data_IF_502018583471
#
_entry.id   IF_502018583471
#
_cell.length_a   1.000
_cell.length_b   1.000
_cell.length_c   1.000
_cell.angle_alpha   90.00
_cell.angle_beta   90.00
_cell.angle_gamma   90.00
#
_symmetry.space_group_name_H-M   'P 1'
#
loop_
_entity.id
_entity.type
_entity.pdbx_description
1 polymer ?
#
# COMPACT_ATOMS: atom_id res chain seq x y z
N UNK A 1 29.90 -1.54 8.44
CA UNK A 1 29.53 -0.15 7.47
C UNK A 1 28.00 -0.28 7.00
N UNK A 2 27.78 0.78 7.24
CA UNK A 2 26.32 1.30 6.54
C UNK A 2 26.06 0.30 4.69
N UNK A 3 24.71 0.17 4.57
CA UNK A 3 24.57 -0.35 3.35
C UNK A 3 24.25 1.01 2.57
N UNK A 4 24.64 0.94 1.46
CA UNK A 4 24.81 2.44 0.57
C UNK A 4 23.39 2.43 0.20
N UNK A 5 22.13 1.71 0.34
CA UNK A 5 21.27 2.08 0.12
C UNK A 5 19.90 2.89 1.31
N UNK A 6 21.46 2.53 2.86
CA UNK A 6 20.71 3.68 3.55
C UNK A 6 20.97 4.91 3.86
N UNK A 7 22.26 5.38 2.86
CA UNK A 7 22.86 6.29 3.05
C UNK A 7 22.28 7.07 1.25
N UNK A 8 21.43 8.52 2.09
CA UNK A 8 20.75 9.39 1.19
C UNK A 8 20.95 10.12 -0.22
N UNK A 9 22.55 10.54 0.41
CA UNK A 9 23.57 11.12 -0.55
C UNK A 9 24.00 10.03 -1.95
N UNK A 10 23.73 8.55 -1.44
CA UNK A 10 23.89 7.73 -2.60
C UNK A 10 22.85 6.87 -3.26
N UNK A 11 21.61 7.07 -2.77
CA UNK A 11 20.82 5.96 -2.95
C UNK A 11 19.61 6.85 -2.61
N UNK A 12 19.41 7.89 -2.49
CA UNK A 12 18.18 9.19 -2.20
C UNK A 12 17.81 9.58 -3.86
N UNK A 13 16.34 9.90 -4.05
CA UNK A 13 16.23 11.04 -5.20
C UNK A 13 17.36 12.00 -5.26
N UNK A 14 18.54 12.36 -5.03
CA UNK A 14 19.21 13.91 -5.26
C UNK A 14 18.84 14.97 -5.97
N UNK A 15 18.29 14.57 -7.39
CA UNK A 15 17.78 15.26 -8.33
C UNK A 15 16.11 15.99 -8.02
N UNK A 16 15.79 15.27 -7.07
CA UNK A 16 14.27 16.37 -6.63
C UNK A 16 14.94 16.93 -5.21
N UNK A 17 16.07 18.48 -5.51
CA UNK A 17 15.86 19.46 -5.07
C UNK A 17 14.81 20.41 -4.77
N UNK A 18 13.70 20.43 -5.36
CA UNK A 18 12.48 21.44 -5.58
C UNK A 18 11.49 20.17 -5.75
N UNK A 19 10.57 20.34 -5.18
CA UNK A 19 9.74 19.22 -4.74
C UNK A 19 8.23 20.11 -5.94
N UNK A 20 7.55 20.07 -6.96
CA UNK A 20 6.61 20.61 -7.63
C UNK A 20 5.66 19.35 -6.80
N UNK A 21 4.29 19.53 -6.41
CA UNK A 21 3.16 19.31 -5.35
C UNK A 21 2.43 18.86 -6.28
N UNK A 22 1.93 19.33 -7.70
CA UNK A 22 1.33 19.07 -8.53
C UNK A 22 2.01 17.54 -9.57
N UNK A 23 3.02 17.33 -9.50
CA UNK A 23 3.59 15.91 -10.25
C UNK A 23 3.53 14.58 -9.59
N UNK A 24 2.76 13.66 -10.22
CA UNK A 24 2.22 12.46 -9.39
C UNK A 24 3.62 11.96 -9.23
N UNK A 25 4.86 11.55 -10.15
CA UNK A 25 6.03 11.15 -10.10
C UNK A 25 6.40 11.64 -9.07
N UNK A 26 6.97 13.03 -8.76
CA UNK A 26 7.92 13.52 -7.20
C UNK A 26 6.97 13.16 -6.17
N UNK A 27 5.09 13.58 -6.10
CA UNK A 27 4.29 13.20 -4.59
C UNK A 27 5.03 11.60 -5.15
N UNK A 28 4.92 10.30 -5.36
CA UNK A 28 5.64 9.47 -5.27
C UNK A 28 6.44 8.97 -5.11
N UNK A 29 7.85 9.64 -5.20
CA UNK A 29 9.21 9.52 -5.03
C UNK A 29 9.67 9.95 -3.60
N UNK A 30 8.39 11.59 -3.46
CA UNK A 30 8.68 11.68 -1.95
C UNK A 30 7.91 10.91 -1.13
N UNK A 31 6.80 9.97 -1.06
CA UNK A 31 6.15 9.15 -0.59
C UNK A 31 6.55 7.94 0.56
N UNK A 32 7.51 7.44 -1.20
CA UNK A 32 8.75 6.27 -1.00
C UNK A 32 9.76 6.48 0.04
N UNK A 33 10.19 8.13 -0.74
CA UNK A 33 11.35 8.47 0.31
C UNK A 33 11.21 8.74 1.90
N UNK A 34 10.09 8.93 2.59
CA UNK A 34 9.34 8.75 3.51
C UNK A 34 9.12 7.60 4.18
N UNK A 35 8.32 6.24 3.89
CA UNK A 35 8.71 5.23 3.62
C UNK A 35 10.12 4.69 4.23
N UNK A 36 11.15 4.80 2.70
CA UNK A 36 12.65 4.48 2.98
C UNK A 36 13.11 4.75 4.83
N UNK A 37 12.86 6.26 5.04
CA UNK A 37 13.47 6.54 6.53
C UNK A 37 12.85 5.57 7.33
N UNK A 38 11.79 5.13 7.63
CA UNK A 38 11.02 4.07 8.62
C UNK A 38 12.01 3.26 8.53
N UNK A 39 12.37 2.72 7.42
CA UNK A 39 13.22 1.33 7.13
C UNK A 39 14.64 2.07 8.33
N UNK A 40 15.15 2.66 7.54
CA UNK A 40 16.34 2.99 8.16
C UNK A 40 16.43 3.45 9.79
N UNK A 41 15.30 4.25 10.23
CA UNK A 41 15.04 4.23 11.49
C UNK A 41 15.30 3.66 12.31
N UNK A 42 14.92 2.28 11.77
CA UNK A 42 14.48 1.28 12.65
C UNK A 42 16.09 0.44 12.59
N UNK A 43 16.88 0.56 11.56
CA UNK A 43 18.34 0.32 11.43
C UNK A 43 18.93 1.18 12.38
N UNK A 44 18.96 2.72 12.10
CA UNK A 44 19.26 3.05 13.38
C UNK A 44 19.26 2.90 14.61
N UNK A 45 17.89 2.51 15.37
CA UNK A 45 18.02 1.59 16.28
C UNK A 45 18.60 0.89 16.46
N UNK A 46 18.60 -0.23 15.88
CA UNK A 46 19.31 -1.64 15.72
C UNK A 46 20.85 -1.31 16.34
N UNK A 47 21.57 -0.70 15.22
CA UNK A 47 22.89 -0.14 15.55
C UNK A 47 23.39 0.44 16.53
N UNK A 48 22.62 0.75 17.18
CA UNK A 48 22.87 2.35 17.94
C UNK A 48 23.38 3.48 17.43
N UNK A 49 22.68 4.02 16.15
CA UNK A 49 23.47 5.29 15.32
C UNK A 49 22.29 5.95 16.11
N UNK A 50 23.37 7.21 16.54
CA UNK A 50 22.35 8.27 17.50
C UNK A 50 23.11 9.47 16.49
N UNK A 51 22.25 10.81 16.40
CA UNK A 51 23.09 12.18 15.67
C UNK A 51 24.48 12.31 16.27
N UNK A 52 25.46 12.63 15.58
CA UNK A 52 25.21 12.75 13.92
C UNK A 52 25.21 11.18 13.17
N UNK A 53 25.89 10.27 13.03
CA UNK A 53 25.78 9.16 13.03
C UNK A 53 24.67 8.69 12.69
N UNK A 54 23.61 9.03 12.56
CA UNK A 54 22.25 8.79 12.28
C UNK A 54 21.47 9.04 10.71
N UNK A 55 21.34 8.12 9.83
CA UNK A 55 21.44 8.14 8.63
C UNK A 55 19.73 8.25 8.13
N UNK A 56 18.75 8.70 9.10
CA UNK A 56 17.34 8.46 8.37
C UNK A 56 17.15 9.74 8.17
N UNK A 57 17.45 10.81 9.14
CA UNK A 57 17.43 12.30 8.83
C UNK A 57 17.21 12.66 7.33
N UNK A 58 17.96 12.28 6.87
CA UNK A 58 18.57 12.93 5.11
C UNK A 58 17.62 12.51 4.41
N UNK A 59 16.47 11.61 5.07
CA UNK A 59 15.35 11.01 4.13
C UNK A 59 14.06 11.72 4.39
N UNK A 60 14.12 12.76 5.17
CA UNK A 60 12.78 13.55 5.14
C UNK A 60 13.18 15.09 5.39
N UNK A 61 14.55 15.13 5.19
CA UNK A 61 14.56 16.55 5.84
C UNK A 61 15.12 17.35 4.76
N UNK A 62 15.90 16.32 3.62
CA UNK A 62 16.09 17.11 2.46
C UNK A 62 14.32 17.80 1.44
N UNK A 63 13.72 16.91 1.89
CA UNK A 63 12.08 16.84 1.41
C UNK A 63 11.46 18.47 2.49
N UNK A 64 11.77 18.68 3.58
CA UNK A 64 11.59 19.65 4.39
C UNK A 64 10.52 19.19 4.96
N UNK A 65 10.28 18.01 5.35
CA UNK A 65 9.72 16.85 7.06
C UNK A 65 10.75 17.47 8.14
N UNK A 66 9.72 17.24 8.93
CA UNK A 66 10.22 17.11 10.48
C UNK A 66 9.72 15.88 11.05
N UNK A 67 10.64 14.80 11.54
CA UNK A 67 9.94 13.75 12.59
C UNK A 67 8.92 14.20 13.46
N UNK A 68 7.84 13.82 13.70
CA UNK A 68 7.19 14.27 14.65
C UNK A 68 6.62 13.28 16.04
N UNK A 69 6.52 11.98 15.48
CA UNK A 69 6.19 10.94 16.04
C UNK A 69 6.35 9.65 15.43
N UNK A 70 7.74 8.94 16.51
CA UNK A 70 7.98 7.47 16.00
C UNK A 70 7.20 6.78 16.41
N UNK A 71 6.56 5.70 15.71
CA UNK A 71 5.31 4.41 15.91
C UNK A 71 6.07 3.47 16.30
N UNK A 72 6.30 2.82 17.42
CA UNK A 72 6.52 2.00 18.23
C UNK A 72 6.06 0.43 18.52
N UNK A 73 6.25 -0.78 18.09
CA UNK A 73 5.78 -1.65 18.57
C UNK A 73 5.67 -2.11 20.48
N UNK A 74 4.33 -2.13 21.00
CA UNK A 74 4.62 -2.92 21.83
C UNK A 74 5.13 -4.21 22.08
N UNK A 75 5.00 -5.13 21.32
CA UNK A 75 5.58 -6.19 21.52
C UNK A 75 7.09 -6.60 21.15
N UNK A 76 7.66 -6.01 20.36
CA UNK A 76 9.42 -6.00 20.24
C UNK A 76 10.11 -4.86 19.84
N UNK A 77 9.75 -3.73 20.16
CA UNK A 77 9.80 -2.32 20.48
C UNK A 77 10.71 -1.64 19.26
N UNK A 78 9.96 -2.54 18.13
CA UNK A 78 10.54 -2.23 16.38
C UNK A 78 9.84 -0.95 16.10
N UNK A 79 10.31 -0.38 15.41
CA UNK A 79 9.63 1.01 14.81
C UNK A 79 9.00 0.80 13.77
N UNK A 80 7.81 0.67 13.93
CA UNK A 80 7.53 0.39 12.70
C UNK A 80 7.10 1.43 11.48
N UNK A 81 7.04 2.47 12.09
CA UNK A 81 5.67 3.42 11.45
C UNK A 81 6.40 4.68 11.71
N UNK A 82 6.19 6.07 10.82
CA UNK A 82 6.31 7.26 11.87
C UNK A 82 5.46 8.46 11.01
N UNK A 83 5.48 9.23 11.74
CA UNK A 83 4.38 10.91 11.67
C UNK A 83 5.68 11.73 11.11
N UNK A 84 5.06 12.60 9.84
CA UNK A 84 5.94 13.42 9.74
C UNK A 84 5.27 14.49 9.65
N UNK A 85 6.06 15.87 9.41
CA UNK A 85 5.03 17.18 9.34
C UNK A 85 5.71 18.05 8.13
N UNK A 86 5.44 18.64 7.50
CA UNK A 86 5.90 19.42 6.19
C UNK A 86 6.28 20.95 6.96
N UNK A 87 7.54 21.11 6.72
CA UNK A 87 8.05 22.66 6.96
C UNK A 87 8.60 22.91 5.91
N UNK A 88 7.55 24.03 5.14
CA UNK A 88 8.23 24.66 3.80
C UNK A 88 9.46 25.89 4.34
N UNK A 89 10.23 25.75 3.84
CA UNK A 89 11.15 26.93 3.45
C UNK A 89 10.34 27.88 3.70
N UNK A 90 10.50 29.04 4.58
CA UNK A 90 10.34 30.32 4.61
C UNK A 90 9.87 31.46 3.35
N UNK A 91 10.76 30.65 2.34
CA UNK A 91 11.03 31.22 0.84
C UNK A 91 10.28 30.28 -0.09
N UNK A 92 9.64 29.45 -0.14
CA UNK A 92 8.63 28.95 -1.12
C UNK A 92 7.73 29.47 -1.50
N UNK A 93 6.98 29.93 -2.64
CA UNK A 93 5.95 30.39 -3.27
C UNK A 93 4.12 30.04 -3.04
N UNK A 94 3.60 30.57 -2.66
CA UNK A 94 2.19 29.48 -2.16
C UNK A 94 1.45 28.78 -3.14
N UNK A 95 1.51 29.43 -4.19
CA UNK A 95 1.36 28.64 -5.74
C UNK A 95 2.11 27.21 -5.84
N UNK A 96 3.22 27.37 -5.35
CA UNK A 96 3.75 25.65 -5.50
C UNK A 96 3.59 24.54 -4.41
N UNK A 97 3.00 25.48 -3.61
CA UNK A 97 2.74 25.16 -2.13
C UNK A 97 1.47 23.55 -2.11
N UNK A 98 0.31 24.37 -3.13
CA UNK A 98 -1.10 24.06 -3.30
C UNK A 98 -0.66 22.32 -3.52
N UNK A 99 -1.56 21.63 -2.95
CA UNK A 99 -1.58 20.16 -2.73
C UNK A 99 -0.04 19.64 -2.26
N UNK A 100 0.50 20.40 -0.94
CA UNK A 100 1.83 19.65 -0.57
C UNK A 100 0.70 18.95 1.18
N UNK A 101 1.43 17.91 1.43
CA UNK A 101 0.87 17.15 2.20
C UNK A 101 1.14 18.03 3.48
N UNK A 102 0.18 17.95 4.76
CA UNK A 102 0.70 18.57 5.69
C UNK A 102 1.48 17.72 6.97
N UNK A 103 0.97 16.66 6.94
CA UNK A 103 1.05 15.38 7.78
C UNK A 103 1.34 14.04 6.82
N UNK A 104 2.35 13.22 7.30
CA UNK A 104 2.75 12.23 6.27
C UNK A 104 2.70 10.91 7.34
N UNK A 105 2.01 9.87 7.35
CA UNK A 105 1.88 8.79 8.36
C UNK A 105 2.46 7.77 7.43
N UNK A 106 3.71 7.68 7.63
CA UNK A 106 4.46 6.25 6.71
C UNK A 106 4.56 4.81 7.48
N UNK A 107 4.54 3.56 6.62
CA UNK A 107 4.42 2.29 7.51
C UNK A 107 5.96 1.65 6.35
N UNK A 108 6.83 1.18 7.59
CA UNK A 108 7.70 0.31 6.70
C UNK A 108 7.05 -1.25 6.76
N UNK A 109 7.32 -2.11 6.00
CA UNK A 109 7.27 -3.68 5.96
C UNK A 109 8.55 -4.00 6.53
N UNK A 110 8.74 -5.06 6.60
CA UNK A 110 9.32 -6.12 6.57
C UNK A 110 11.08 -5.77 7.05
N UNK A 111 12.03 -5.93 7.75
CA UNK A 111 13.20 -5.93 7.88
C UNK A 111 13.78 -7.28 7.63
N UNK A 112 14.05 -7.82 6.24
CA UNK A 112 14.35 -8.88 5.92
C UNK A 112 15.69 -9.47 5.72
N UNK A 113 16.33 -10.13 6.03
CA UNK A 113 18.38 -10.43 6.07
C UNK A 113 17.70 -10.66 4.68
N UNK A 114 18.82 -10.84 3.53
CA UNK A 114 18.98 -10.61 1.78
C UNK A 114 18.85 -12.27 1.66
N UNK A 115 18.74 -13.15 2.65
CA UNK A 115 18.40 -14.76 2.16
C UNK A 115 17.46 -15.15 2.78
N UNK A 116 16.55 -14.30 3.58
CA UNK A 116 14.93 -14.63 4.04
C UNK A 116 13.98 -13.80 3.64
N UNK A 117 13.79 -13.34 2.62
CA UNK A 117 13.29 -12.32 2.24
C UNK A 117 11.57 -12.68 1.85
N UNK A 118 11.68 -13.76 0.82
CA UNK A 118 10.67 -14.24 0.54
C UNK A 118 10.07 -15.29 1.48
N UNK A 119 11.01 -16.06 2.44
CA UNK A 119 10.00 -16.37 3.80
C UNK A 119 9.15 -15.88 4.63
N UNK A 120 10.24 -14.60 4.95
CA UNK A 120 9.82 -13.76 5.77
C UNK A 120 8.22 -13.02 5.10
N UNK A 121 8.49 -12.51 3.91
CA UNK A 121 7.17 -11.93 3.71
C UNK A 121 6.10 -12.88 3.29
N UNK A 122 6.12 -14.26 3.29
CA UNK A 122 5.32 -15.55 3.25
C UNK A 122 4.62 -15.59 4.54
N UNK A 123 5.41 -15.62 5.72
CA UNK A 123 4.93 -15.81 7.11
C UNK A 123 4.06 -14.17 7.48
N UNK A 124 4.49 -13.04 6.99
CA UNK A 124 3.63 -11.72 7.07
C UNK A 124 2.41 -11.91 6.13
N UNK A 125 2.56 -12.30 4.83
CA UNK A 125 1.23 -12.65 4.20
C UNK A 125 0.54 -13.82 5.54
N UNK A 126 0.77 -14.89 5.64
CA UNK A 126 0.16 -15.07 6.80
C UNK A 126 -0.67 -14.65 8.32
N UNK A 127 -0.19 -13.70 8.87
CA UNK A 127 -0.59 -12.26 9.53
C UNK A 127 -1.44 -11.80 8.74
N UNK A 128 -1.06 -11.38 7.95
CA UNK A 128 -2.72 -10.45 7.18
C UNK A 128 -3.86 -11.25 6.93
N UNK A 129 -3.65 -12.62 6.71
CA UNK A 129 -4.86 -13.56 6.30
C UNK A 129 -5.45 -13.76 8.30
N UNK A 130 -4.05 -13.58 8.44
CA UNK A 130 -5.11 -14.44 10.48
C UNK A 130 -5.46 -13.50 11.34
N UNK A 131 -5.14 -12.12 10.75
CA UNK A 131 -5.84 -10.97 11.37
C UNK A 131 -4.69 -9.77 12.20
N UNK A 132 -4.18 -9.14 11.03
CA UNK A 132 -3.68 -7.99 10.96
C UNK A 132 -4.29 -7.23 12.04
N UNK A 133 -5.15 -6.38 11.91
CA UNK A 133 -6.37 -6.16 12.40
C UNK A 133 -6.10 -6.12 14.04
N UNK A 134 -6.06 -6.83 14.99
CA UNK A 134 -5.94 -7.80 15.62
C UNK A 134 -4.11 -7.68 16.76
N UNK A 135 -3.11 -7.09 15.49
CA UNK A 135 -2.50 -6.71 16.09
C UNK A 135 -1.93 -5.31 16.65
N UNK A 136 -1.14 -5.59 17.61
CA UNK A 136 -0.36 -4.08 18.01
C UNK A 136 -0.55 -3.13 17.59
N UNK A 137 0.31 -3.40 16.24
CA UNK A 137 0.46 -2.32 15.37
C UNK A 137 -0.25 -1.72 14.65
N UNK A 138 -1.36 -2.56 14.61
CA UNK A 138 -2.62 -2.14 13.58
C UNK A 138 -3.33 -0.95 14.87
N UNK A 139 -3.33 -1.16 15.60
CA UNK A 139 -4.33 -0.45 16.87
C UNK A 139 -3.43 0.61 17.05
N UNK A 140 -2.18 0.83 17.34
CA UNK A 140 -1.28 2.09 17.57
C UNK A 140 -1.17 3.15 15.88
N UNK A 141 -1.07 2.28 14.91
CA UNK A 141 -1.50 2.94 13.21
C UNK A 141 -2.89 3.95 13.22
N UNK A 142 -3.85 2.67 13.73
CA UNK A 142 -5.53 3.15 13.47
C UNK A 142 -5.53 4.73 14.60
N UNK A 143 -4.91 4.59 15.87
CA UNK A 143 -4.58 5.52 17.05
C UNK A 143 -4.42 6.56 15.97
N UNK A 144 -2.36 6.60 15.61
CA UNK A 144 -2.13 7.69 15.35
C UNK A 144 -2.90 8.00 14.10
N UNK A 145 -3.59 7.58 13.06
CA UNK A 145 -4.06 8.02 11.80
C UNK A 145 -5.30 8.94 12.42
N UNK A 146 -6.25 8.25 13.59
CA UNK A 146 -7.13 9.04 13.56
C UNK A 146 -7.35 10.11 14.56
N UNK A 147 -6.03 10.45 15.16
CA UNK A 147 -5.37 11.46 15.72
C UNK A 147 -4.78 12.33 15.05
N UNK A 148 -4.43 12.37 14.11
CA UNK A 148 -3.36 13.08 13.13
C UNK A 148 -4.74 13.91 12.45
N UNK A 149 -5.68 12.86 11.89
CA UNK A 149 -6.75 13.73 10.54
C UNK A 149 -7.86 14.36 12.31
N UNK A 150 -7.74 14.32 13.23
CA UNK A 150 -8.68 14.98 14.33
C UNK A 150 -7.75 16.08 14.68
N UNK A 151 -7.08 16.27 14.37
CA UNK A 151 -6.03 17.16 14.77
C UNK A 151 -5.80 18.58 13.54
N UNK A 152 -5.20 18.36 12.21
CA UNK A 152 -5.08 18.85 11.46
C UNK A 152 -6.16 18.53 9.96
N UNK A 153 -6.93 18.01 10.18
CA UNK A 153 -8.65 17.90 9.66
C UNK A 153 -8.09 16.63 8.55
N UNK A 154 -8.67 16.10 7.55
CA UNK A 154 -8.56 15.33 6.57
C UNK A 154 -8.05 15.42 5.29
N UNK A 155 -8.22 16.97 4.89
CA UNK A 155 -7.30 17.69 4.18
C UNK A 155 -6.21 17.49 4.04
N UNK A 156 -4.96 17.00 3.25
CA UNK A 156 -3.56 17.36 3.25
C UNK A 156 -2.81 16.31 4.47
N UNK A 157 -3.46 14.93 4.57
CA UNK A 157 -3.14 13.87 5.22
C UNK A 157 -2.94 12.59 4.33
N UNK A 158 -1.27 12.66 4.10
CA UNK A 158 -1.17 11.40 3.32
C UNK A 158 -0.76 10.02 4.39
N UNK A 159 -1.19 8.46 3.58
CA UNK A 159 -0.74 7.30 4.12
C UNK A 159 0.25 6.81 3.09
N UNK A 160 1.16 6.34 3.66
CA UNK A 160 2.19 6.14 2.65
C UNK A 160 3.26 4.02 3.35
N UNK A 161 3.17 3.21 2.51
CA UNK A 161 3.05 2.15 3.16
C UNK A 161 4.11 1.32 2.10
N UNK A 162 5.02 0.41 2.36
CA UNK A 162 5.80 -0.59 1.57
C UNK A 162 4.93 -1.90 2.00
N UNK A 163 5.12 -2.67 1.46
CA UNK A 163 4.84 -4.64 1.71
C UNK A 163 4.30 -4.58 2.80
N UNK A 164 4.14 -5.23 4.24
CA UNK A 164 3.98 -4.94 4.97
C UNK A 164 2.87 -3.69 5.55
N UNK A 165 3.81 -2.39 5.90
CA UNK A 165 3.60 -1.32 5.72
C UNK A 165 2.65 -0.86 5.24
N UNK A 166 2.48 -1.28 3.58
CA UNK A 166 0.81 -0.95 2.75
C UNK A 166 -0.06 -1.67 3.04
N UNK A 167 -0.25 -2.73 3.50
CA UNK A 167 -1.20 -3.42 4.44
C UNK A 167 -1.67 -2.43 5.15
N UNK A 168 -1.02 -1.92 6.32
CA UNK A 168 -1.79 -0.96 7.52
C UNK A 168 -1.68 0.13 6.90
N UNK A 169 -1.06 0.83 6.06
CA UNK A 169 -2.24 2.34 5.10
C UNK A 169 -3.24 1.53 4.35
N UNK A 170 -3.47 0.38 4.54
CA UNK A 170 -4.54 -0.20 3.51
C UNK A 170 -5.73 -0.28 4.72
N UNK A 171 -5.78 -0.79 5.52
CA UNK A 171 -5.98 -1.42 6.90
C UNK A 171 -6.76 0.61 7.49
N UNK A 172 -5.89 1.22 7.97
CA UNK A 172 -6.06 2.91 7.97
C UNK A 172 -6.67 3.06 7.19
N UNK A 173 -6.48 3.39 5.72
CA UNK A 173 -7.27 4.30 5.15
C UNK A 173 -8.66 3.61 4.54
N UNK A 174 -8.80 2.47 4.73
CA UNK A 174 -9.96 1.63 4.39
C UNK A 174 -10.84 2.53 5.96
N UNK A 175 -11.00 2.34 7.03
CA UNK A 175 -11.08 2.51 8.04
C UNK A 175 -11.67 4.10 7.91
N UNK A 176 -10.26 4.63 7.68
CA UNK A 176 -11.19 6.55 7.22
C UNK A 176 -11.80 6.22 6.63
N UNK A 177 -11.91 6.11 5.38
CA UNK A 177 -13.07 5.82 4.36
C UNK A 177 -14.54 5.83 4.37
N UNK A 178 -14.58 4.55 5.26
CA UNK A 178 -15.74 4.32 6.16
C UNK A 178 -16.32 5.17 7.15
N UNK A 179 -15.42 6.14 7.62
CA UNK A 179 -16.03 6.97 8.00
C UNK A 179 -16.27 8.53 7.84
N UNK A 180 -16.52 8.36 5.98
CA UNK A 180 -16.71 9.59 5.20
C UNK A 180 -15.48 10.34 4.70
N UNK A 181 -13.86 9.93 5.61
CA UNK A 181 -12.82 10.56 5.31
C UNK A 181 -11.60 9.81 4.39
N UNK A 182 -11.16 10.81 2.87
CA UNK A 182 -10.55 9.82 2.10
C UNK A 182 -9.49 10.56 2.14
N UNK A 183 -8.22 9.83 2.50
CA UNK A 183 -6.77 9.92 2.69
C UNK A 183 -6.52 9.66 1.56
N UNK A 184 -5.43 10.96 0.92
CA UNK A 184 -4.53 10.56 -0.37
C UNK A 184 -3.54 9.26 0.23
N UNK A 185 -3.31 8.22 -0.26
CA UNK A 185 -2.70 6.83 0.26
C UNK A 185 -2.01 6.50 -0.77
N UNK A 186 -0.78 6.24 -0.83
CA UNK A 186 0.51 5.44 -1.46
C UNK A 186 0.71 4.35 -0.83
N UNK A 187 0.24 3.29 -1.59
CA UNK A 187 0.64 1.62 -1.19
C UNK A 187 1.66 0.88 -1.93
N UNK A 188 2.70 1.34 -1.98
CA UNK A 188 4.07 0.35 -2.70
C UNK A 188 4.10 -1.24 -2.36
N UNK A 189 3.83 -1.66 -3.38
CA UNK A 189 4.14 -3.25 -3.58
C UNK A 189 3.06 -4.18 -2.61
N UNK A 190 1.98 -3.94 -2.36
CA UNK A 190 1.26 -4.32 -1.01
C UNK A 190 1.03 -5.76 -1.63
N UNK A 191 1.13 -6.64 -0.44
CA UNK A 191 0.65 -7.90 -0.53
C UNK A 191 -0.67 -8.12 -0.84
N UNK A 192 -1.43 -8.95 -2.19
CA UNK A 192 -2.19 -9.62 -2.38
C UNK A 192 -2.29 -10.97 -2.27
N UNK A 193 -3.57 -11.15 -1.38
CA UNK A 193 -3.95 -12.55 -0.82
C UNK A 193 -4.25 -13.41 -1.46
N UNK A 194 -4.25 -14.09 -2.69
CA UNK A 194 -5.07 -15.16 -3.29
C UNK A 194 -4.28 -16.31 -4.36
N UNK A 195 -4.23 -17.02 -4.67
CA UNK A 195 -4.02 -17.68 -6.04
C UNK A 195 -3.13 -17.01 -6.88
N UNK A 196 -1.85 -17.44 -6.97
CA UNK A 196 -1.23 -16.14 -7.96
C UNK A 196 -1.05 -16.64 -9.40
N UNK A 197 -2.23 -16.22 -9.97
CA UNK A 197 -2.84 -15.94 -11.46
C UNK A 197 -1.86 -15.86 -12.18
N UNK A 198 -1.89 -14.48 -12.01
CA UNK A 198 -0.56 -13.95 -12.66
C UNK A 198 0.54 -14.68 -13.01
N UNK A 199 0.82 -15.35 -12.51
CA UNK A 199 2.51 -16.43 -12.38
C UNK A 199 2.03 -17.11 -13.58
N UNK A 200 1.03 -17.07 -14.41
CA UNK A 200 0.22 -18.20 -15.51
C UNK A 200 1.19 -17.11 -17.00
N UNK A 201 2.22 -18.17 -17.69
CA UNK A 201 2.44 -17.47 -18.42
C UNK A 201 1.47 -17.68 -19.72
N UNK A 202 0.86 -18.20 -19.72
CA UNK A 202 -0.32 -18.26 -21.26
C UNK A 202 -1.31 -17.09 -20.87
N UNK A 203 -1.82 -16.24 -21.31
CA UNK A 203 -2.75 -15.60 -21.41
C UNK A 203 -4.00 -15.90 -21.20
N UNK A 204 -4.39 -16.65 -21.98
CA UNK A 204 -5.93 -17.66 -22.52
C UNK A 204 -5.80 -18.41 -21.17
N UNK A 205 -5.07 -18.87 -20.75
CA UNK A 205 -5.57 -19.98 -19.31
C UNK A 205 -5.37 -19.03 -18.37
N UNK A 206 -4.46 -17.87 -18.38
CA UNK A 206 -4.78 -16.97 -17.02
C UNK A 206 -5.94 -15.98 -16.92
N UNK A 207 -6.55 -16.14 -18.17
CA UNK A 207 -7.86 -15.30 -18.70
C UNK A 207 -9.23 -15.98 -18.53
N UNK A 208 -9.27 -17.64 -18.48
CA UNK A 208 -10.11 -18.85 -18.41
C UNK A 208 -10.28 -18.90 -17.05
N UNK A 209 -9.42 -18.96 -16.31
CA UNK A 209 -9.29 -19.23 -15.22
C UNK A 209 -9.80 -17.80 -14.05
N UNK A 210 -9.80 -16.90 -14.14
CA UNK A 210 -9.90 -15.86 -14.07
C UNK A 210 -11.71 -15.44 -14.16
N UNK A 211 -12.13 -16.18 -15.38
CA UNK A 211 -13.68 -15.80 -15.64
C UNK A 211 -14.49 -17.38 -15.03
N UNK A 212 -13.73 -18.29 -14.57
CA UNK A 212 -14.01 -19.30 -14.63
C UNK A 212 -14.56 -19.34 -12.49
N UNK A 213 -13.57 -18.47 -12.42
CA UNK A 213 -13.13 -18.11 -10.64
C UNK A 213 -14.23 -17.23 -10.10
N UNK A 214 -14.92 -16.03 -11.05
CA UNK A 214 -15.88 -15.24 -10.89
C UNK A 214 -17.31 -16.07 -11.41
N UNK A 215 -17.47 -16.95 -12.05
CA UNK A 215 -18.51 -17.06 -12.66
C UNK A 215 -19.21 -18.21 -11.10
N UNK A 216 -17.98 -19.02 -10.61
CA UNK A 216 -18.21 -20.46 -9.63
C UNK A 216 -18.44 -19.11 -8.15
N UNK A 217 -17.67 -17.86 -8.03
CA UNK A 217 -18.09 -17.12 -7.24
C UNK A 217 -19.19 -16.46 -6.52
N UNK A 218 -19.80 -15.95 -7.93
CA UNK A 218 -21.01 -15.35 -8.40
C UNK A 218 -22.41 -16.18 -8.13
N UNK A 219 -22.00 -17.27 -8.40
CA UNK A 219 -22.80 -18.42 -8.21
C UNK A 219 -23.15 -19.22 -7.17
N UNK A 220 -22.33 -18.95 -6.36
CA UNK A 220 -22.12 -18.85 -5.19
C UNK A 220 -22.17 -18.12 -4.01
N UNK A 221 -22.53 -17.18 -4.13
CA UNK A 221 -22.82 -16.10 -3.89
C UNK A 221 -24.22 -15.96 -3.63
N UNK A 222 -24.90 -16.05 -4.81
CA UNK A 222 -26.47 -15.94 -4.92
C UNK A 222 -26.87 -17.44 -4.05
N UNK A 223 -26.48 -18.46 -4.06
CA UNK A 223 -26.84 -19.42 -3.25
C UNK A 223 -26.97 -19.30 -1.49
N UNK A 224 -25.61 -18.30 -1.53
CA UNK A 224 -25.75 -17.97 -0.24
C UNK A 224 -26.95 -16.93 0.37
N UNK A 225 -26.94 -15.95 -0.31
CA UNK A 225 -27.58 -15.06 -0.05
C UNK A 225 -28.77 -15.71 0.60
N UNK A 226 -29.78 -16.67 0.20
CA UNK A 226 -30.81 -17.34 0.69
C UNK A 226 -30.66 -17.26 2.37
N UNK A 227 -29.81 -16.97 2.71
CA UNK A 227 -29.24 -17.30 4.62
C UNK A 227 -28.24 -16.23 4.89
N UNK A 228 -28.99 -14.92 5.10
CA UNK A 228 -28.78 -14.00 5.95
C UNK A 228 -27.12 -13.61 5.47
N UNK A 229 -26.63 -12.71 5.00
CA UNK A 229 -25.23 -12.36 4.61
C UNK A 229 -25.33 -10.91 5.02
N UNK A 230 -24.97 -10.43 6.24
CA UNK A 230 -24.97 -9.00 6.50
C UNK A 230 -23.17 -7.94 5.91
N UNK A 231 -23.55 -6.90 5.80
CA UNK A 231 -22.39 -6.04 5.60
C UNK A 231 -21.09 -6.37 4.31
N UNK A 232 -20.56 -7.29 3.82
CA UNK A 232 -19.87 -6.74 2.67
C UNK A 232 -20.31 -5.89 1.81
N UNK A 233 -21.65 -5.99 1.02
CA UNK A 233 -22.01 -5.61 0.10
C UNK A 233 -21.74 -3.58 0.13
N UNK A 234 -22.14 -3.26 1.36
CA UNK A 234 -22.29 -1.98 1.75
C UNK A 234 -20.60 -1.56 1.88
N UNK A 235 -19.83 -2.16 2.54
CA UNK A 235 -18.51 -1.88 2.59
C UNK A 235 -17.80 -1.54 1.30
N UNK A 236 -17.93 -2.18 0.28
CA UNK A 236 -17.44 -2.58 -0.90
C UNK A 236 -18.06 -0.40 -1.73
N UNK A 237 -19.13 -0.23 -1.57
CA UNK A 237 -19.71 0.86 -2.47
C UNK A 237 -19.28 2.00 -1.68
N UNK A 238 -19.14 1.79 -0.29
CA UNK A 238 -18.81 3.31 0.76
C UNK A 238 -17.38 3.46 0.50
N UNK A 239 -16.46 2.06 0.19
CA UNK A 239 -14.95 2.60 -0.20
C UNK A 239 -14.91 3.34 -1.62
N UNK A 240 -15.78 2.52 -2.81
CA UNK A 240 -15.56 3.13 -4.17
C UNK A 240 -15.27 4.59 -4.18
N UNK A 241 -15.49 5.54 -3.34
CA UNK A 241 -14.70 6.52 -3.49
C UNK A 241 -13.60 6.95 -3.03
N UNK A 242 -12.87 6.28 -2.28
CA UNK A 242 -11.46 6.32 -2.00
C UNK A 242 -11.08 5.36 -3.23
N UNK A 243 -10.02 5.99 -3.55
CA UNK A 243 -8.99 5.82 -4.49
C UNK A 243 -7.18 5.81 -4.64
N UNK A 244 -7.08 4.86 -3.37
CA UNK A 244 -5.31 4.75 -3.39
C UNK A 244 -4.42 5.34 -4.65
N UNK A 245 -3.23 5.36 -4.27
CA UNK A 245 -2.11 4.77 -5.22
C UNK A 245 -1.69 3.82 -5.24
N UNK A 246 -1.80 2.79 -6.31
CA UNK A 246 -1.33 1.35 -5.74
C UNK A 246 -0.08 1.30 -7.02
N UNK A 247 0.84 1.22 -6.38
CA UNK A 247 2.22 0.93 -7.16
C UNK A 247 2.86 -0.73 -7.03
N UNK A 248 2.71 -0.91 -8.60
CA UNK A 248 3.17 -2.83 -8.14
C UNK A 248 4.65 -3.06 -9.39
N UNK A 249 5.11 -3.94 -9.31
CA UNK A 249 5.72 -4.60 -10.10
C UNK A 249 5.69 -6.12 -10.57
N UNK A 250 5.62 -6.09 -12.15
CA UNK A 250 5.18 -7.79 -12.38
C UNK A 250 6.29 -8.61 -12.38
N UNK A 251 7.31 -8.31 -11.41
CA UNK A 251 8.44 -9.02 -11.24
C UNK A 251 7.90 -9.39 -9.58
N UNK A 252 7.23 -8.98 -9.36
CA UNK A 252 6.84 -8.98 -7.77
C UNK A 252 5.78 -10.02 -7.78
N UNK A 253 5.93 -10.96 -6.59
CA UNK A 253 4.55 -11.84 -7.20
C UNK A 253 4.20 -11.87 -5.75
N UNK A 254 4.49 -10.64 -5.15
CA UNK A 254 3.69 -10.74 -3.60
C UNK A 254 2.85 -9.61 -4.31
N UNK A 255 3.10 -8.60 -5.29
CA UNK A 255 1.84 -7.94 -5.94
C UNK A 255 1.02 -7.92 -7.03
N UNK A 256 2.02 -8.56 -8.00
CA UNK A 256 1.65 -8.78 -9.00
C UNK A 256 0.18 -8.95 -9.56
N UNK A 257 -0.32 -9.83 -8.85
CA UNK A 257 -1.96 -10.13 -8.62
C UNK A 257 -3.17 -8.55 -8.64
N UNK A 258 -2.37 -7.77 -8.18
CA UNK A 258 -3.22 -6.33 -8.32
C UNK A 258 -3.32 -6.32 -9.80
N UNK A 259 -2.49 -6.54 -10.74
CA UNK A 259 -2.41 -6.08 -12.19
C UNK A 259 -3.16 -6.60 -12.97
N UNK A 260 -3.60 -8.08 -12.70
CA UNK A 260 -4.74 -9.20 -13.12
C UNK A 260 -5.76 -8.85 -12.47
N UNK A 261 -6.36 -8.53 -11.12
CA UNK A 261 -7.17 -8.08 -9.98
C UNK A 261 -8.16 -6.72 -11.34
N UNK A 262 -7.60 -5.72 -11.63
CA UNK A 262 -8.06 -4.55 -12.02
C UNK A 262 -8.44 -5.06 -13.51
N UNK A 263 -7.33 -5.35 -14.11
CA UNK A 263 -7.75 -5.85 -16.16
C UNK A 263 -8.65 -6.93 -15.99
N UNK A 264 -8.99 -7.86 -15.56
CA UNK A 264 -10.10 -8.83 -15.10
C UNK A 264 -11.29 -8.36 -14.87
N UNK A 265 -11.00 -7.22 -14.06
CA UNK A 265 -12.72 -6.64 -13.66
C UNK A 265 -12.99 -5.80 -15.01
N UNK A 266 -11.69 -4.97 -15.53
CA UNK A 266 -12.50 -4.04 -17.21
C UNK A 266 -12.74 -4.70 -17.99
N UNK A 267 -12.11 -5.76 -18.22
CA UNK A 267 -12.69 -7.03 -19.33
C UNK A 267 -13.71 -7.71 -18.41
N UNK A 268 -13.92 -7.89 -17.86
CA UNK A 268 -15.32 -8.31 -17.74
C UNK A 268 -16.29 -7.13 -17.65
N UNK A 269 -16.48 -5.56 -17.67
CA UNK A 269 -17.24 -4.75 -18.35
C UNK A 269 -17.18 -4.38 -19.54
N UNK A 270 -16.08 -5.22 -20.13
CA UNK A 270 -15.94 -5.04 -21.59
C UNK A 270 -17.22 -6.29 -22.43
N UNK A 271 -17.22 -7.38 -21.76
CA UNK A 271 -18.16 -8.13 -22.30
C UNK A 271 -19.03 -8.31 -21.56
N UNK A 272 -19.88 -6.90 -21.32
CA UNK A 272 -21.19 -7.08 -20.62
C UNK A 272 -21.03 -8.17 -19.33
N UNK A 273 -20.49 -8.92 -18.42
CA UNK A 273 -19.91 -9.46 -17.54
C UNK A 273 -20.00 -8.86 -16.12
N UNK A 274 -20.26 -7.31 -15.82
CA UNK A 274 -19.45 -6.61 -15.04
C UNK A 274 -20.25 -6.85 -14.10
N UNK A 275 -21.73 -6.92 -13.82
CA UNK A 275 -22.37 -7.52 -12.88
C UNK A 275 -22.32 -8.71 -12.22
N UNK A 276 -21.39 -9.90 -12.99
CA UNK A 276 -21.22 -11.08 -13.05
C UNK A 276 -19.81 -11.09 -11.46
N UNK A 277 -19.05 -10.37 -12.36
CA UNK A 277 -18.17 -9.80 -11.14
C UNK A 277 -17.83 -8.62 -10.34
N UNK A 278 -18.81 -7.63 -10.23
CA UNK A 278 -19.06 -7.25 -9.05
C UNK A 278 -19.31 -7.78 -8.05
N UNK A 279 -20.17 -8.84 -8.66
CA UNK A 279 -21.02 -9.74 -7.09
C UNK A 279 -19.87 -10.93 -6.96
N UNK A 280 -19.03 -10.96 -7.67
CA UNK A 280 -17.83 -11.92 -6.95
C UNK A 280 -16.48 -11.39 -6.44
N UNK A 281 -15.96 -9.93 -6.86
CA UNK A 281 -15.46 -9.58 -6.50
C UNK A 281 -15.71 -8.76 -4.61
N UNK A 282 -17.02 -8.36 -4.91
CA UNK A 282 -17.56 -8.24 -3.29
C UNK A 282 -17.39 -9.08 -2.46
N UNK A 283 -17.40 -10.40 -2.94
CA UNK A 283 -17.69 -12.08 -2.61
C UNK A 283 -16.55 -12.81 -2.59
N UNK A 284 -15.07 -12.91 -2.08
CA UNK A 284 -14.24 -13.47 -2.64
C UNK A 284 -14.35 -15.15 -2.42
N UNK A 285 -13.40 -16.34 -3.27
CA UNK A 285 -14.03 -17.46 -2.49
C UNK A 285 -13.41 -17.54 -0.83
N UNK A 286 -12.79 -17.00 -0.79
CA UNK A 286 -11.42 -16.98 0.40
C UNK A 286 -12.75 -16.71 1.50
N UNK A 287 -13.70 -15.17 0.97
CA UNK A 287 -14.25 -14.94 1.91
C UNK A 287 -15.62 -15.83 2.76
N UNK A 288 -16.20 -16.65 1.40
CA UNK A 288 -17.56 -17.07 1.12
C UNK A 288 -16.76 -18.89 2.15
N UNK A 289 -15.72 -18.90 2.29
CA UNK A 289 -15.34 -19.77 2.68
C UNK A 289 -15.23 -19.46 4.19
N UNK A 290 -14.09 -18.58 4.60
CA UNK A 290 -14.39 -18.14 5.77
C UNK A 290 -15.58 -17.97 6.70
N UNK A 291 -16.61 -16.69 5.91
CA UNK A 291 -18.08 -16.69 6.35
C UNK A 291 -18.68 -18.43 6.75
N UNK A 292 -18.47 -19.40 5.83
CA UNK A 292 -19.02 -20.50 6.21
C UNK A 292 -18.41 -21.35 7.58
N UNK A 293 -17.30 -20.64 7.44
CA UNK A 293 -16.64 -21.20 8.86
C UNK A 293 -16.92 -20.23 10.16
N UNK A 294 -17.75 -19.19 10.01
CA UNK A 294 -17.94 -18.46 11.24
C UNK A 294 -16.55 -16.98 11.52
N UNK A 295 -15.72 -17.28 10.73
CA UNK A 295 -14.91 -16.40 10.62
C UNK A 295 -14.74 -15.13 9.58
N UNK A 296 -15.28 -13.87 10.39
CA UNK A 296 -15.25 -12.29 9.24
C UNK A 296 -14.53 -11.91 9.48
N UNK A 297 -14.02 -11.49 8.02
CA UNK A 297 -12.58 -10.62 8.02
C UNK A 297 -13.04 -9.72 6.70
N UNK A 298 -12.81 -8.57 6.70
CA UNK A 298 -12.75 -7.98 5.56
C UNK A 298 -11.61 -8.06 4.94
N UNK A 299 -11.34 -8.19 3.70
CA UNK A 299 -10.13 -8.71 2.70
C UNK A 299 -9.33 -7.25 2.78
N UNK A 300 -8.45 -7.80 3.29
CA UNK A 300 -7.40 -6.32 3.05
C UNK A 300 -6.59 -5.53 1.92
N UNK A 301 -7.07 -6.97 0.75
CA UNK A 301 -6.31 -6.71 -0.41
C UNK A 301 -7.07 -6.25 -1.94
N UNK A 302 -8.58 -6.21 -1.24
CA UNK A 302 -9.86 -5.83 -2.05
C UNK A 302 -9.79 -4.44 -2.07
N UNK A 303 -9.48 -4.08 -3.13
CA UNK A 303 -9.95 -2.57 -3.34
C UNK A 303 -10.99 -2.74 -4.58
N UNK A 304 -12.10 -1.59 -4.15
CA UNK A 304 -12.81 -1.32 -5.25
C UNK A 304 -12.17 -0.23 -6.22
N UNK A 305 -11.21 0.60 -5.57
CA UNK A 305 -11.01 1.79 -6.84
C UNK A 305 -9.48 1.97 -6.77
N UNK A 306 -8.69 2.32 -7.41
CA UNK A 306 -7.46 2.70 -7.23
C UNK A 306 -6.87 3.29 -8.74
N UNK A 307 -5.77 4.60 -8.14
CA UNK A 307 -4.80 4.50 -9.23
C UNK A 307 -3.67 3.78 -9.49
N UNK A 308 -3.79 2.44 -10.32
CA UNK A 308 -2.71 1.74 -10.21
C UNK A 308 -1.39 1.89 -11.37
N UNK A 309 -0.36 1.95 -10.84
CA UNK A 309 0.89 2.21 -11.91
C UNK A 309 1.63 1.03 -11.59
N UNK A 310 2.10 0.78 -12.56
CA UNK A 310 2.94 -0.30 -13.02
C UNK A 310 4.14 -0.13 -13.19
N UNK A 311 5.52 -0.63 -12.86
CA UNK A 311 6.73 -0.69 -13.17
C UNK A 311 7.20 -1.45 -13.95
N UNK A 312 7.06 -0.76 -15.49
CA UNK A 312 7.72 -1.84 -16.52
C UNK A 312 9.22 -1.62 -16.37
N UNK A 313 9.89 -0.95 -15.91
CA UNK A 313 11.21 -0.83 -15.91
C UNK A 313 11.76 -2.21 -15.38
N UNK A 314 13.10 -3.31 -16.18
CA UNK A 314 13.66 -3.95 -16.09
C UNK A 314 14.24 -4.32 -14.60
N UNK A 315 13.70 -5.11 -13.67
CA UNK A 315 14.59 -5.79 -12.80
C UNK A 315 14.87 -7.25 -12.50
N UNK A 316 16.08 -7.13 -12.23
CA UNK A 316 17.38 -8.55 -11.97
C UNK A 316 16.43 -9.10 -11.29
N UNK A 317 16.03 -9.15 -10.49
CA UNK A 317 15.46 -10.44 -9.17
C UNK A 317 13.94 -9.42 -8.87
N UNK A 318 13.47 -10.36 -7.69
CA UNK A 318 12.29 -10.60 -7.02
C UNK A 318 13.10 -9.11 -5.84
N UNK A 319 13.87 -8.97 -5.30
CA UNK A 319 14.45 -8.10 -4.10
C UNK A 319 14.56 -7.27 -4.33
N UNK A 320 14.97 -6.45 -5.78
CA UNK A 320 14.90 -5.40 -6.43
C UNK A 320 13.50 -4.65 -7.01
N UNK A 321 12.58 -5.89 -7.66
CA UNK A 321 11.21 -5.62 -7.76
C UNK A 321 10.29 -5.47 -6.68
N UNK A 322 10.93 -5.78 -5.88
CA UNK A 322 9.65 -5.80 -4.71
C UNK A 322 10.51 -4.73 -3.32
N UNK A 323 11.80 -4.64 -3.94
CA UNK A 323 11.93 -3.27 -2.66
C UNK A 323 11.57 -1.90 -3.14
N UNK A 324 11.13 -1.27 -1.81
CA UNK A 324 11.00 0.47 -1.92
C UNK A 324 11.57 1.38 -2.83
N UNK A 325 12.93 1.17 -3.09
CA UNK A 325 14.10 1.97 -3.69
C UNK A 325 14.23 1.69 -5.36
N UNK A 326 13.22 1.02 -5.63
CA UNK A 326 12.50 1.23 -7.49
C UNK A 326 11.78 2.58 -7.16
N UNK A 327 10.92 2.90 -6.46
CA UNK A 327 10.03 4.28 -6.77
C UNK A 327 10.28 5.44 -6.83
N UNK A 328 11.75 5.50 -6.57
CA UNK A 328 12.56 6.81 -6.60
C UNK A 328 13.56 7.37 -7.32
N UNK A 329 13.56 6.32 -8.82
CA UNK A 329 13.97 6.83 -9.77
C UNK A 329 14.12 7.51 -10.74
N UNK A 330 14.76 8.68 -11.52
CA UNK A 330 14.44 9.21 -12.18
C UNK A 330 13.58 8.80 -13.98
N UNK A 331 14.77 7.69 -14.20
CA UNK A 331 13.96 7.19 -15.61
C UNK A 331 13.26 6.08 -15.40
N UNK A 332 12.00 6.35 -14.91
CA UNK A 332 11.12 5.17 -14.48
C UNK A 332 10.28 5.01 -15.58
N UNK A 333 9.58 3.69 -16.50
CA UNK A 333 8.93 3.22 -17.94
C UNK A 333 7.85 2.96 -16.74
N UNK A 334 6.92 3.87 -16.48
CA UNK A 334 5.61 3.65 -15.84
C UNK A 334 4.45 3.75 -16.51
N UNK A 335 3.37 2.55 -16.13
CA UNK A 335 2.21 2.57 -16.91
C UNK A 335 1.22 2.65 -15.72
N UNK A 336 0.23 4.30 -15.63
CA UNK A 336 -0.57 4.61 -14.86
C UNK A 336 -2.17 4.36 -15.73
N UNK A 337 -3.22 3.69 -14.49
CA UNK A 337 -4.51 3.57 -15.57
C UNK A 337 -5.73 3.69 -14.02
N UNK A 338 -6.07 4.74 -14.37
CA UNK A 338 -7.62 4.75 -12.84
C UNK A 338 -8.71 3.53 -13.12
N UNK A 339 -8.87 2.85 -12.03
CA UNK A 339 -10.05 1.98 -11.92
C UNK A 339 -10.81 2.59 -11.27
N UNK A 340 -11.85 2.58 -11.36
CA UNK A 340 -13.25 3.30 -10.60
C UNK A 340 -14.41 2.21 -10.40
N UNK A 341 -14.52 2.12 -9.34
CA UNK A 341 -15.78 1.06 -8.65
C UNK A 341 -17.38 1.99 -9.19
N UNK A 342 -18.02 1.44 -10.29
CA UNK A 342 -19.02 2.26 -10.37
C UNK A 342 -20.36 2.04 -10.32
#
# INVERSE_FOLDING_TARGET
MASERDVFSVSGPTYLASVNWECPHQRRSVAASLVQSVYILERDRQENRQPPEALAPAWWEFFHFELIRKLVDDADLSIFGAVYEFKPAARTQDSYLANAPKIVVAFRGTLTKKDSIARDLNLDLQLIQNGLHQTSRSEIAMQAVRNVVSTVGSSNVWLAGHSLGSAMATLAGKNMAKTGVMLDTFLFNPPFVSAPIERIRDKKVKHGLRIAGSVITAGLSLALKGKNLPKSQDSFSVLSSWVPCLFVNPNDHICSEYIGYFEHRRNMEEIGAGSIERLATQNSLGDLFLSALGKESDPLHLLPSASLTVNLSPSPDFKQAHGIHQWWKPDLHLQTRQYLFS
#
